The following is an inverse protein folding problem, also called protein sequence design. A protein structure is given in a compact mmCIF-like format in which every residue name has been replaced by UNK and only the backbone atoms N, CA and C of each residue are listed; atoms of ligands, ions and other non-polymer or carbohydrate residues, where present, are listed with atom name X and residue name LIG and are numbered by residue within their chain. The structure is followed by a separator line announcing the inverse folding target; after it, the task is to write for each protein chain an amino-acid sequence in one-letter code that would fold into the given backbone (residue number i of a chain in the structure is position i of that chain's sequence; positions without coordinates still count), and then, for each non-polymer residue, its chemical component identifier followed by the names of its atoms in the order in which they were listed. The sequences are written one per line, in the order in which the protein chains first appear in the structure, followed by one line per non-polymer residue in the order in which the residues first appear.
data_IF_293318501548
#
_entry.id   IF_293318501548
#
_cell.length_a   1.000
_cell.length_b   1.000
_cell.length_c   1.000
_cell.angle_alpha   90.00
_cell.angle_beta   90.00
_cell.angle_gamma   90.00
#
_symmetry.space_group_name_H-M   'P 1'
#
loop_
_entity.id
_entity.type
_entity.pdbx_description
1 polymer ?
#
# COMPACT_ATOMS: atom_id res chain seq x y z
N UNK A 1 -1.15 -21.57 -0.95
CA UNK A 1 -1.40 -20.38 -1.55
C UNK A 1 -2.89 -20.02 -1.24
N UNK A 2 -3.39 -19.10 -0.95
CA UNK A 2 -4.77 -18.54 -0.41
C UNK A 2 -4.46 -16.82 -1.18
N UNK A 3 -5.53 -16.90 -2.20
CA UNK A 3 -6.21 -15.91 -3.52
C UNK A 3 -7.41 -15.40 -3.00
N UNK A 4 -7.38 -14.12 -3.04
CA UNK A 4 -8.86 -13.32 -2.57
C UNK A 4 -9.83 -13.15 -3.48
N UNK A 5 -10.92 -13.82 -2.55
CA UNK A 5 -11.99 -14.09 -3.51
C UNK A 5 -12.70 -13.47 -3.69
N UNK A 6 -13.14 -12.86 -4.76
CA UNK A 6 -14.21 -11.68 -5.54
C UNK A 6 -15.36 -12.17 -6.03
N UNK A 7 -16.39 -11.66 -5.22
CA UNK A 7 -17.83 -13.06 -5.32
C UNK A 7 -18.41 -12.25 -6.62
N UNK A 8 -17.97 -10.86 -6.84
CA UNK A 8 -19.17 -10.21 -7.66
C UNK A 8 -18.51 -9.35 -8.51
N UNK A 9 -19.04 -8.39 -9.23
CA UNK A 9 -18.57 -7.61 -10.42
C UNK A 9 -19.06 -6.78 -9.46
N UNK A 10 -19.61 -6.42 -8.87
CA UNK A 10 -19.78 -4.91 -8.23
C UNK A 10 -18.68 -4.80 -6.55
N UNK A 11 -18.37 -6.57 -6.22
CA UNK A 11 -17.43 -6.49 -5.29
C UNK A 11 -15.79 -5.64 -5.97
N UNK A 12 -16.02 -6.78 -7.32
CA UNK A 12 -14.36 -6.13 -7.84
C UNK A 12 -14.36 -4.93 -8.43
N UNK A 13 -15.41 -4.23 -8.55
CA UNK A 13 -15.58 -2.61 -8.96
C UNK A 13 -15.19 -1.62 -7.69
N UNK A 14 -15.85 -2.49 -7.01
CA UNK A 14 -15.32 -2.02 -5.28
C UNK A 14 -13.67 -1.91 -4.77
N UNK A 15 -13.37 -3.53 -5.06
CA UNK A 15 -11.95 -3.45 -4.60
C UNK A 15 -10.79 -3.15 -5.58
N UNK A 16 -10.87 -2.36 -7.00
CA UNK A 16 -9.94 -2.27 -8.00
C UNK A 16 -9.96 -0.99 -8.09
N UNK A 17 -9.43 0.01 -8.56
CA UNK A 17 -9.67 1.59 -9.81
C UNK A 17 -9.74 0.78 -10.80
N UNK A 18 -10.98 1.64 -11.76
CA UNK A 18 -11.41 1.89 -12.90
C UNK A 18 -10.01 2.32 -13.95
N UNK A 19 -8.91 2.95 -13.39
CA UNK A 19 -8.30 3.72 -14.14
C UNK A 19 -6.55 3.16 -13.39
N UNK A 20 -6.54 2.58 -12.57
CA UNK A 20 -5.44 1.73 -12.34
C UNK A 20 -5.42 0.15 -12.59
N UNK A 21 -4.33 -0.29 -12.15
CA UNK A 21 -4.18 -2.03 -12.11
C UNK A 21 -4.01 -2.21 -10.48
N UNK A 22 -4.17 -1.25 -9.76
CA UNK A 22 -4.07 -1.92 -8.50
C UNK A 22 -5.27 -1.44 -7.85
N UNK A 23 -5.55 -2.24 -6.45
CA UNK A 23 -6.93 -2.06 -5.64
C UNK A 23 -6.72 -0.84 -5.04
N UNK A 24 -7.97 -0.94 -4.89
CA UNK A 24 -8.43 0.37 -3.76
C UNK A 24 -8.16 0.27 -2.43
N UNK A 25 -8.59 0.96 -1.41
CA UNK A 25 -7.97 0.74 -0.14
C UNK A 25 -8.92 -0.11 0.55
N UNK A 26 -10.01 -0.33 -0.40
CA UNK A 26 -11.50 -1.40 0.09
C UNK A 26 -10.66 -2.66 0.00
N UNK A 27 -10.10 -3.44 -1.64
CA UNK A 27 -9.58 -4.16 -1.85
C UNK A 27 -8.15 -4.88 -0.79
N UNK A 28 -7.38 -3.73 -0.97
CA UNK A 28 -6.49 -3.73 -0.08
C UNK A 28 -6.91 -4.10 1.77
N UNK A 29 -7.52 -3.55 2.44
CA UNK A 29 -8.26 -3.48 3.79
C UNK A 29 -8.73 -5.67 3.31
N UNK A 30 -9.57 -5.71 2.60
CA UNK A 30 -10.02 -7.25 2.41
C UNK A 30 -8.31 -8.31 1.95
N UNK A 31 -7.80 -7.76 1.48
CA UNK A 31 -6.71 -8.70 1.60
C UNK A 31 -5.90 -8.72 2.54
N UNK A 32 -5.48 -7.59 3.40
CA UNK A 32 -5.34 -7.36 5.08
C UNK A 32 -5.99 -8.47 5.90
N UNK A 33 -7.12 -8.27 5.63
CA UNK A 33 -8.05 -9.29 6.34
C UNK A 33 -7.71 -10.66 6.27
N UNK A 34 -7.59 -11.24 4.53
CA UNK A 34 -7.19 -12.09 4.23
C UNK A 34 -5.60 -13.14 5.00
N UNK A 35 -4.81 -12.00 5.48
CA UNK A 35 -3.69 -11.81 5.60
C UNK A 35 -3.35 -12.52 7.21
N UNK A 36 -4.11 -11.43 7.67
CA UNK A 36 -4.68 -11.87 9.21
C UNK A 36 -5.03 -13.28 9.40
N UNK A 37 -5.75 -13.53 8.70
CA UNK A 37 -6.89 -14.56 9.35
C UNK A 37 -5.54 -15.89 8.79
N UNK A 38 -5.07 -15.77 7.63
CA UNK A 38 -3.75 -16.85 6.92
C UNK A 38 -2.71 -16.80 8.70
N UNK A 39 -2.24 -16.12 9.12
CA UNK A 39 -1.36 -15.69 9.57
C UNK A 39 -1.61 -16.08 11.13
N UNK A 40 -3.10 -16.53 11.95
CA UNK A 40 -3.53 -16.14 12.84
C UNK A 40 -3.44 -14.81 13.71
N UNK A 41 -3.13 -13.48 13.56
CA UNK A 41 -3.14 -12.21 13.69
C UNK A 41 -4.02 -12.05 13.77
N UNK A 42 -4.59 -10.83 15.00
CA UNK A 42 -5.99 -10.30 14.97
C UNK A 42 -6.00 -9.09 13.99
N UNK A 43 -6.88 -8.56 13.51
CA UNK A 43 -7.04 -7.79 12.48
C UNK A 43 -7.28 -5.88 13.33
N UNK A 44 -6.98 -4.84 13.13
CA UNK A 44 -7.11 -3.89 13.83
C UNK A 44 -8.39 -3.59 13.03
N UNK A 45 -9.44 -3.20 14.41
CA UNK A 45 -10.45 -3.04 14.63
C UNK A 45 -11.21 -1.50 14.12
N UNK A 46 -12.20 -1.05 13.53
CA UNK A 46 -12.97 0.36 13.37
C UNK A 46 -11.71 0.98 12.15
N UNK A 47 -11.02 0.42 11.16
CA UNK A 47 -10.56 1.34 10.52
C UNK A 47 -11.18 2.32 9.78
N UNK A 48 -11.14 3.80 9.67
CA UNK A 48 -11.94 4.69 9.30
C UNK A 48 -10.95 5.04 8.18
N UNK A 49 -11.80 4.74 7.16
CA UNK A 49 -11.49 5.23 5.69
C UNK A 49 -12.10 6.62 5.39
N UNK A 50 -10.96 7.34 4.75
CA UNK A 50 -10.88 8.51 4.64
C UNK A 50 -10.38 8.74 2.64
N UNK A 51 -11.53 9.09 2.38
CA UNK A 51 -11.80 9.88 0.56
C UNK A 51 -11.60 10.74 0.58
N UNK A 52 -10.78 10.92 -0.12
CA UNK A 52 -10.02 12.45 -0.64
C UNK A 52 -10.99 13.15 -1.96
N UNK A 53 -12.05 13.19 -1.99
CA UNK A 53 -12.80 13.98 -3.21
C UNK A 53 -12.19 14.75 -3.86
N UNK A 54 -11.09 15.97 -3.36
CA UNK A 54 -10.50 16.48 -3.92
C UNK A 54 -9.08 16.21 -4.44
N UNK A 55 -8.99 14.55 -4.74
CA UNK A 55 -7.75 14.17 -5.60
C UNK A 55 -8.08 13.10 -6.43
N UNK A 56 -8.43 13.83 -7.40
CA UNK A 56 -8.77 12.80 -8.58
C UNK A 56 -7.84 12.17 -9.18
N UNK A 57 -8.02 10.63 -9.51
CA UNK A 57 -6.70 9.84 -9.55
C UNK A 57 -7.10 9.26 -11.35
N UNK A 58 -6.25 9.31 -11.97
CA UNK A 58 -5.82 8.82 -13.17
C UNK A 58 -4.30 7.94 -13.46
N UNK A 59 -4.93 6.94 -12.62
CA UNK A 59 -3.82 5.42 -12.86
C UNK A 59 -3.25 5.35 -14.29
N UNK A 60 -2.40 4.38 -14.43
CA UNK A 60 -1.74 3.92 -15.29
C UNK A 60 -2.56 3.52 -16.53
N UNK A 61 -3.61 2.58 -16.16
CA UNK A 61 -4.54 2.55 -17.55
C UNK A 61 -5.33 3.43 -18.28
N UNK A 62 -5.73 4.53 -17.59
CA UNK A 62 -5.65 5.71 -18.41
C UNK A 62 -5.11 6.40 -18.76
N UNK A 63 -3.73 6.66 -17.85
CA UNK A 63 -2.51 7.13 -18.72
C UNK A 63 -2.29 6.47 -20.14
N UNK A 64 -1.81 5.81 -20.37
CA UNK A 64 -1.99 4.40 -21.15
C UNK A 64 -2.76 4.49 -22.45
N UNK A 65 -4.05 4.59 -22.45
CA UNK A 65 -5.32 5.00 -22.71
C UNK A 65 -5.87 6.29 -23.55
N UNK A 66 -5.05 7.36 -23.16
CA UNK A 66 -4.67 8.91 -22.88
C UNK A 66 -6.50 9.11 -22.75
N UNK A 67 -7.26 8.85 -22.10
CA UNK A 67 -8.22 8.68 -21.57
C UNK A 67 -9.02 9.06 -20.00
N UNK A 68 -9.16 10.52 -20.18
CA UNK A 68 -9.74 11.51 -18.96
C UNK A 68 -11.31 11.64 -18.61
N UNK A 69 -11.93 11.18 -19.70
CA UNK A 69 -13.00 10.97 -19.19
C UNK A 69 -13.73 10.18 -18.07
N UNK A 70 -13.04 8.72 -17.83
CA UNK A 70 -13.01 8.14 -16.25
C UNK A 70 -11.85 8.36 -15.23
N UNK A 71 -12.10 8.40 -13.72
CA UNK A 71 -11.33 9.33 -13.01
C UNK A 71 -11.33 8.10 -11.80
N UNK A 72 -11.20 7.69 -10.58
CA UNK A 72 -10.90 7.29 -9.47
C UNK A 72 -10.72 8.51 -8.28
N UNK A 73 -10.65 7.87 -7.28
CA UNK A 73 -9.87 8.62 -6.05
C UNK A 73 -9.50 7.93 -5.27
N UNK A 74 -8.57 8.63 -4.40
CA UNK A 74 -7.20 8.18 -3.73
C UNK A 74 -8.22 8.01 -2.23
N UNK A 75 -7.88 7.01 -1.65
CA UNK A 75 -8.37 6.70 -0.03
C UNK A 75 -7.79 6.11 0.91
N UNK A 76 -7.39 6.69 1.99
CA UNK A 76 -6.79 6.29 3.18
C UNK A 76 -7.47 5.40 4.15
N UNK A 77 -6.05 5.03 4.85
CA UNK A 77 -6.86 4.55 6.26
C UNK A 77 -6.54 6.01 7.12
N UNK A 78 -6.92 6.32 8.11
CA UNK A 78 -7.45 7.09 9.00
C UNK A 78 -6.61 6.38 10.47
N UNK A 79 -5.63 6.35 10.65
CA UNK A 79 -5.16 5.40 11.37
C UNK A 79 -4.09 6.04 12.57
N UNK A 80 -3.57 6.11 13.83
CA UNK A 80 -2.32 6.68 14.70
C UNK A 80 -1.28 5.27 14.83
N UNK A 81 -0.69 5.03 14.29
CA UNK A 81 0.12 3.84 14.44
C UNK A 81 1.38 4.32 15.43
N UNK A 82 1.85 4.07 16.56
CA UNK A 82 3.42 4.26 17.17
C UNK A 82 4.32 3.04 16.52
N UNK A 83 5.23 3.78 15.27
CA UNK A 83 6.35 2.78 14.99
C UNK A 83 7.19 4.02 14.44
N UNK A 84 8.82 3.05 14.56
CA UNK A 84 9.82 3.64 14.18
C UNK A 84 9.89 3.05 12.40
N UNK A 85 10.01 4.00 11.45
CA UNK A 85 10.15 3.63 10.16
C UNK A 85 11.84 3.94 9.65
N UNK A 86 12.03 3.33 8.98
CA UNK A 86 13.36 3.21 7.97
C UNK A 86 13.40 2.81 6.48
N UNK A 87 13.62 3.53 5.60
CA UNK A 87 13.69 3.53 4.39
C UNK A 87 15.28 3.31 3.89
N UNK A 88 16.02 2.15 3.66
CA UNK A 88 17.24 1.78 2.82
C UNK A 88 17.92 2.16 4.08
N UNK A 89 17.88 1.75 5.08
CA UNK A 89 18.62 1.67 6.73
C UNK A 89 18.55 3.38 7.07
N UNK A 90 17.85 4.52 6.92
CA UNK A 90 17.90 5.93 7.12
C UNK A 90 16.33 5.77 7.97
N UNK A 91 16.47 6.89 8.70
CA UNK A 91 15.37 6.64 9.63
C UNK A 91 14.17 7.88 8.95
N UNK A 92 13.34 7.68 8.89
CA UNK A 92 11.67 8.37 8.09
C UNK A 92 10.62 8.74 8.73
N UNK A 93 10.28 9.87 8.73
CA UNK A 93 9.32 9.38 9.51
C UNK A 93 7.47 9.47 9.69
N UNK A 94 7.51 9.17 8.10
CA UNK A 94 6.34 8.51 7.77
C UNK A 94 6.35 7.93 6.09
N UNK A 95 5.95 7.26 5.50
CA UNK A 95 5.91 6.47 4.52
C UNK A 95 4.79 6.96 3.39
N UNK A 96 3.52 7.25 4.21
CA UNK A 96 2.37 8.22 3.45
C UNK A 96 2.66 9.81 3.31
N UNK A 97 2.73 9.89 2.14
CA UNK A 97 2.72 11.66 1.72
C UNK A 97 1.66 12.37 1.02
N UNK A 98 0.49 12.62 1.77
CA UNK A 98 -0.51 13.43 0.56
C UNK A 98 0.43 14.24 -0.31
N UNK A 99 -0.09 14.32 -1.45
CA UNK A 99 0.44 14.86 -2.61
C UNK A 99 -0.52 15.72 -2.95
N UNK A 100 -0.29 17.32 -2.88
CA UNK A 100 -1.42 18.14 -3.18
C UNK A 100 -1.63 17.59 -4.85
N UNK A 101 -2.58 18.24 -5.17
CA UNK A 101 -3.20 17.64 -6.98
C UNK A 101 -2.64 18.86 -7.73
N UNK A 102 -2.24 18.59 -8.55
CA UNK A 102 -1.83 19.87 -9.82
C UNK A 102 -2.76 19.85 -11.00
N UNK A 103 -3.32 20.80 -11.11
CA UNK A 103 -4.37 20.37 -12.36
C UNK A 103 -3.37 21.08 -13.35
N UNK A 104 -2.64 21.17 -13.40
CA UNK A 104 -1.77 21.10 -14.88
C UNK A 104 -1.82 20.40 -15.55
N UNK A 105 -1.95 20.42 -17.03
CA UNK A 105 -1.94 19.34 -18.09
C UNK A 105 -0.63 18.39 -17.98
N UNK A 106 0.28 18.79 -17.44
CA UNK A 106 1.77 18.29 -17.43
C UNK A 106 1.97 17.13 -16.08
N UNK A 107 0.61 17.47 -15.38
CA UNK A 107 0.22 16.67 -14.17
C UNK A 107 -0.94 15.52 -14.05
N UNK A 108 -1.83 15.71 -15.27
CA UNK A 108 -2.92 15.02 -15.23
C UNK A 108 -2.53 13.61 -14.74
N UNK A 109 -2.11 13.03 -15.17
CA UNK A 109 -1.65 11.53 -15.21
C UNK A 109 -0.31 11.29 -14.13
N UNK A 110 -0.63 11.94 -12.98
CA UNK A 110 0.73 11.85 -11.88
C UNK A 110 0.07 10.48 -11.28
N UNK A 111 1.17 9.60 -10.70
CA UNK A 111 0.89 8.52 -10.01
C UNK A 111 0.58 8.97 -8.77
N UNK A 112 -0.51 9.22 -8.09
CA UNK A 112 -1.07 9.26 -6.83
C UNK A 112 -0.83 8.39 -5.67
N UNK A 113 -1.22 7.06 -6.32
CA UNK A 113 -0.52 5.72 -5.74
C UNK A 113 0.47 5.67 -5.13
N UNK A 114 1.83 6.20 -5.70
CA UNK A 114 2.78 6.21 -4.72
C UNK A 114 2.90 7.32 -3.60
N UNK A 115 2.01 7.61 -3.23
CA UNK A 115 1.50 8.28 -1.59
C UNK A 115 1.90 7.59 -0.48
N UNK A 116 1.13 6.51 -0.74
CA UNK A 116 1.30 5.61 -0.02
C UNK A 116 2.83 4.53 0.62
N UNK A 117 3.32 5.08 -0.06
CA UNK A 117 4.84 4.47 0.31
C UNK A 117 5.85 5.65 -0.11
N UNK A 118 5.92 6.73 -0.38
CA UNK A 118 6.35 8.00 -0.61
C UNK A 118 7.21 8.26 -1.56
N UNK A 119 7.32 6.87 -2.50
CA UNK A 119 8.23 6.39 -3.46
C UNK A 119 8.65 5.24 -3.70
N UNK A 120 9.60 4.35 -4.10
CA UNK A 120 9.94 3.28 -4.57
C UNK A 120 10.85 2.88 -3.86
N UNK A 121 10.98 2.11 -2.98
CA UNK A 121 11.85 1.38 -2.26
C UNK A 121 11.90 0.31 -2.26
N UNK A 122 13.51 -0.25 -2.44
CA UNK A 122 13.78 -1.83 -2.17
C UNK A 122 13.79 -2.43 -0.86
N UNK A 123 13.92 -1.25 0.44
CA UNK A 123 14.02 -2.15 1.41
C UNK A 123 13.62 -0.78 2.37
N UNK A 124 12.09 -1.52 3.17
CA UNK A 124 11.40 -0.62 4.52
C UNK A 124 11.58 -1.42 5.73
N UNK A 125 11.67 -0.63 6.53
CA UNK A 125 11.66 -1.49 8.27
C UNK A 125 10.48 -0.84 8.88
N UNK A 126 9.57 -1.61 9.45
CA UNK A 126 8.72 -0.85 10.76
C UNK A 126 9.27 -1.48 11.59
N UNK A 127 9.37 -0.88 12.87
CA UNK A 127 9.43 -1.13 14.17
C UNK A 127 8.58 -0.95 15.02
N UNK A 128 8.27 -1.98 15.88
CA UNK A 128 7.23 -1.38 16.60
C UNK A 128 7.61 -1.40 18.29
N UNK A 129 8.84 -1.98 18.04
CA UNK A 129 9.03 -1.68 19.47
C UNK A 129 8.72 -2.90 20.62
N UNK A 130 8.27 -3.85 19.98
CA UNK A 130 7.52 -4.87 20.53
C UNK A 130 7.93 -6.35 20.64
N UNK A 131 9.31 -6.32 21.84
CA UNK A 131 10.16 -7.50 21.73
C UNK A 131 9.66 -8.88 22.30
N UNK A 132 8.62 -8.75 22.60
CA UNK A 132 7.71 -9.97 23.19
C UNK A 132 6.71 -10.76 21.88
N UNK A 133 7.13 -10.43 20.87
CA UNK A 133 6.17 -10.75 19.15
C UNK A 133 8.01 -10.82 18.48
N UNK A 134 7.33 -11.36 17.45
CA UNK A 134 8.00 -12.18 16.06
C UNK A 134 8.58 -10.89 15.37
N UNK A 135 9.39 -11.14 14.87
CA UNK A 135 9.53 -10.20 13.79
C UNK A 135 9.22 -11.33 11.96
N UNK A 136 8.52 -10.42 10.73
CA UNK A 136 8.63 -10.83 9.69
C UNK A 136 9.27 -10.31 9.16
N UNK A 137 9.41 -11.09 7.76
CA UNK A 137 9.32 -10.58 6.67
C UNK A 137 8.61 -10.16 5.31
N UNK A 138 8.45 -9.45 4.81
CA UNK A 138 7.17 -9.20 3.66
C UNK A 138 8.21 -9.51 2.31
N UNK A 139 7.75 -9.81 1.63
CA UNK A 139 8.56 -10.09 -0.14
C UNK A 139 7.21 -9.69 -0.55
N UNK A 140 7.14 -8.45 -1.04
CA UNK A 140 5.66 -7.83 -1.69
C UNK A 140 6.27 -6.69 -2.87
N UNK A 141 5.12 -5.92 -3.55
CA UNK A 141 5.35 -5.05 -4.49
C UNK A 141 4.35 -3.74 -4.07
N UNK A 142 4.28 -3.21 -5.27
CA UNK A 142 3.52 -1.82 -4.80
C UNK A 142 1.41 -2.37 -4.34
N UNK A 143 1.18 -4.02 -4.22
CA UNK A 143 0.11 -3.92 -4.14
C UNK A 143 0.03 -4.23 -1.95
N UNK A 144 1.27 -4.66 -1.28
CA UNK A 144 1.28 -4.40 -0.33
C UNK A 144 1.42 -3.02 0.47
N UNK A 145 1.61 -2.02 0.03
CA UNK A 145 1.91 -0.71 0.15
C UNK A 145 1.21 0.37 0.96
N UNK A 146 -0.48 -0.48 0.85
CA UNK A 146 -1.53 0.25 1.72
C UNK A 146 -1.69 -0.49 2.73
N UNK A 147 -1.02 -1.50 2.83
CA UNK A 147 -1.80 -2.18 4.18
C UNK A 147 0.12 -2.71 4.56
N UNK A 148 1.67 -2.56 4.76
CA UNK A 148 2.47 -3.05 5.17
C UNK A 148 2.20 -3.11 6.31
N UNK A 149 2.04 -1.79 6.60
CA UNK A 149 2.05 -0.99 8.34
C UNK A 149 1.21 -1.35 9.21
N UNK A 150 -0.01 -1.81 8.70
CA UNK A 150 -1.04 -2.72 9.21
C UNK A 150 -0.84 -3.91 9.49
N UNK A 151 -0.33 -4.66 9.01
CA UNK A 151 0.16 -5.94 9.57
C UNK A 151 1.68 -5.73 9.93
N UNK A 152 2.50 -5.12 9.73
CA UNK A 152 3.72 -5.06 10.92
C UNK A 152 3.28 -4.65 12.38
N UNK A 153 1.84 -4.22 12.43
CA UNK A 153 1.57 -3.92 13.73
C UNK A 153 1.46 -5.14 14.70
N UNK A 154 1.16 -6.03 14.19
CA UNK A 154 0.93 -7.44 15.11
C UNK A 154 2.96 -7.82 15.55
N UNK A 155 3.48 -6.98 14.90
CA UNK A 155 5.41 -7.73 14.99
C UNK A 155 6.08 -7.11 15.53
N UNK A 156 7.04 -7.35 16.09
CA UNK A 156 7.87 -6.21 16.88
C UNK A 156 8.70 -5.46 15.64
N UNK A 157 8.96 -6.72 14.86
CA UNK A 157 10.05 -5.52 13.46
C UNK A 157 9.93 -6.15 12.03
N UNK A 158 9.31 -5.32 11.67
CA UNK A 158 8.88 -6.32 9.85
C UNK A 158 9.47 -5.57 8.86
N UNK A 159 10.25 -6.24 8.00
CA UNK A 159 11.07 -6.09 6.60
C UNK A 159 10.54 -6.19 5.69
N UNK A 160 10.07 -5.32 4.65
CA UNK A 160 9.55 -5.44 3.43
C UNK A 160 10.24 -5.09 2.34
N UNK A 161 10.21 -5.90 1.72
CA UNK A 161 11.99 -6.15 0.59
C UNK A 161 10.63 -6.42 -0.76
N UNK A 162 11.00 -5.51 -1.73
CA UNK A 162 10.67 -5.41 -3.06
C UNK A 162 11.83 -5.87 -3.74
N UNK A 163 11.91 -7.13 -4.75
CA UNK A 163 12.55 -7.82 -5.45
C UNK A 163 12.93 -7.23 -6.52
N UNK A 164 12.21 -5.84 -7.19
CA UNK A 164 12.12 -5.47 -8.06
C UNK A 164 13.60 -4.53 -8.44
N UNK A 165 13.74 -3.88 -7.24
CA UNK A 165 15.00 -3.04 -6.76
C UNK A 165 16.33 -3.63 -7.22
N UNK A 166 16.92 -3.14 -8.11
CA UNK A 166 18.72 -3.63 -8.39
C UNK A 166 19.55 -3.89 -6.99
N UNK A 167 19.00 -2.86 -5.94
CA UNK A 167 19.97 -3.48 -4.84
C UNK A 167 19.57 -5.31 -4.13
N UNK A 168 18.15 -5.62 -4.86
CA UNK A 168 18.24 -7.38 -4.67
C UNK A 168 18.28 -8.44 -5.67
N UNK A 169 18.25 -7.54 -6.85
CA UNK A 169 18.48 -8.19 -8.46
C UNK A 169 19.70 -9.06 -8.53
N UNK A 170 20.37 -9.11 -7.26
CA UNK A 170 21.35 -10.04 -7.55
C UNK A 170 22.12 -10.77 -6.14
N UNK A 171 21.38 -10.63 -5.16
CA UNK A 171 21.72 -10.89 -3.75
C UNK A 171 21.20 -12.63 -3.60
N UNK A 172 22.03 -13.17 -3.72
CA UNK A 172 22.11 -14.26 -2.80
C UNK A 172 21.30 -14.59 -1.71
N UNK A 173 20.46 -14.97 -1.23
CA UNK A 173 19.15 -15.39 0.04
C UNK A 173 19.96 -16.73 0.78
N UNK A 174 20.87 -17.08 0.73
CA UNK A 174 21.80 -18.26 1.33
C UNK A 174 21.66 -17.74 2.81
#
# INVERSE_FOLDING_TARGET
IRVMDVKSIDEYKEYFYKTDHHWTIYGALAGYKDICDMLGIDEINNLNIVKHKNRLYYGSLAKTALNDNINDYISDVDIKLDYDVYVNGKSADSLFKPREIRLDRSYKYYDYYVQYFNGQYGNVVYDYHNNDKENLLIIGDSYSWQIDYLIANSFNKTHVINLRYDEYKNKDFN
#
